data_IF_808182837267
#
_entry.id   IF_808182837267
#
_cell.length_a   1.000
_cell.length_b   1.000
_cell.length_c   1.000
_cell.angle_alpha   90.00
_cell.angle_beta   90.00
_cell.angle_gamma   90.00
#
_symmetry.space_group_name_H-M   'P 1'
#
loop_
_entity.id
_entity.type
_entity.pdbx_description
1 polymer ?
#
# COMPACT_ATOMS: atom_id res chain seq x y z
N UNK A 1 -4.53 -20.15 16.95
CA UNK A 1 -4.17 -22.21 16.52
C UNK A 1 -5.80 -22.40 16.52
N UNK A 2 -7.07 -22.44 15.21
CA UNK A 2 -8.05 -22.86 15.47
C UNK A 2 -8.34 -24.08 15.70
N UNK A 3 -9.38 -24.37 16.64
CA UNK A 3 -9.75 -25.67 16.77
C UNK A 3 -10.48 -26.34 15.82
N UNK A 4 -10.25 -27.47 15.28
CA UNK A 4 -10.76 -28.39 14.66
C UNK A 4 -12.30 -28.90 15.16
N UNK A 5 -13.15 -28.89 15.21
CA UNK A 5 -14.71 -29.26 14.87
C UNK A 5 -15.23 -29.96 14.12
N UNK A 6 -16.04 -31.07 14.23
CA UNK A 6 -16.53 -32.28 13.18
C UNK A 6 -17.95 -31.56 13.20
N UNK A 7 -18.39 -30.99 12.02
CA UNK A 7 -20.03 -31.04 11.65
C UNK A 7 -20.34 -32.29 11.53
N UNK A 8 -21.65 -32.48 11.98
CA UNK A 8 -22.96 -33.55 12.04
C UNK A 8 -22.38 -34.43 10.82
N UNK A 9 -22.25 -34.12 9.59
CA UNK A 9 -22.12 -34.60 8.22
C UNK A 9 -20.49 -35.19 8.22
N UNK A 10 -19.62 -34.72 9.50
CA UNK A 10 -18.26 -35.87 9.11
C UNK A 10 -17.31 -35.03 8.22
N UNK A 11 -17.56 -33.77 7.34
CA UNK A 11 -16.80 -32.90 7.44
C UNK A 11 -15.83 -31.90 8.36
N UNK A 12 -14.58 -31.63 8.19
CA UNK A 12 -13.90 -31.19 9.37
C UNK A 12 -14.31 -29.27 9.15
N UNK A 13 -14.63 -28.96 9.84
CA UNK A 13 -15.08 -27.64 10.06
C UNK A 13 -13.60 -26.69 11.01
N UNK A 14 -13.37 -25.32 10.88
CA UNK A 14 -12.23 -24.85 11.20
C UNK A 14 -13.11 -23.58 11.99
N UNK A 15 -13.08 -23.32 12.92
CA UNK A 15 -13.71 -22.53 13.51
C UNK A 15 -12.63 -21.31 14.02
N UNK A 16 -12.22 -19.77 13.20
CA UNK A 16 -11.31 -18.91 13.27
C UNK A 16 -12.09 -17.69 14.13
N UNK A 17 -11.59 -17.27 14.98
CA UNK A 17 -12.25 -15.86 15.68
C UNK A 17 -11.50 -15.31 14.53
N UNK A 18 -12.64 -14.24 14.20
CA UNK A 18 -12.20 -12.98 13.30
C UNK A 18 -13.42 -11.93 13.77
N UNK A 19 -12.43 -10.54 13.71
CA UNK A 19 -13.14 -9.14 13.64
C UNK A 19 -13.57 -9.16 11.94
N UNK A 20 -14.84 -8.22 12.01
CA UNK A 20 -15.02 -7.31 10.72
C UNK A 20 -14.54 -6.05 10.63
N UNK A 21 -14.04 -5.68 10.28
CA UNK A 21 -13.41 -4.17 9.73
C UNK A 21 -14.25 -3.41 9.12
N UNK A 22 -15.44 -2.35 9.02
CA UNK A 22 -15.58 -2.05 8.05
C UNK A 22 -14.97 -0.56 7.92
N UNK A 23 -14.75 -0.60 6.54
CA UNK A 23 -14.01 0.90 5.39
C UNK A 23 -15.04 1.52 4.40
N UNK A 24 -15.67 2.09 5.10
CA UNK A 24 -17.03 2.55 4.11
C UNK A 24 -17.60 1.59 3.52
N UNK A 25 -17.50 1.26 2.39
CA UNK A 25 -18.23 0.32 0.66
C UNK A 25 -17.54 -0.83 1.32
N UNK A 26 -16.46 -0.75 1.62
CA UNK A 26 -15.50 -2.13 2.00
C UNK A 26 -15.73 -2.84 3.11
N UNK A 27 -15.64 -3.41 3.53
CA UNK A 27 -15.66 -4.89 4.45
C UNK A 27 -14.25 -5.25 4.91
N UNK A 28 -13.67 -5.18 5.84
CA UNK A 28 -12.33 -5.97 5.95
C UNK A 28 -12.39 -7.34 6.54
N UNK A 29 -11.82 -8.03 6.61
CA UNK A 29 -11.96 -9.66 8.08
C UNK A 29 -10.57 -9.53 8.13
N UNK A 30 -10.38 -9.36 9.43
CA UNK A 30 -9.23 -9.28 10.58
C UNK A 30 -9.42 -10.29 11.11
N UNK A 31 -8.04 -11.27 10.72
CA UNK A 31 -8.18 -12.81 11.63
C UNK A 31 -6.86 -11.96 13.08
N UNK A 32 -7.89 -12.50 14.03
CA UNK A 32 -6.43 -12.45 15.13
C UNK A 32 -5.33 -13.72 15.19
N UNK A 33 -4.66 -14.09 14.25
CA UNK A 33 -3.51 -14.95 14.09
C UNK A 33 -2.56 -14.03 14.93
N UNK A 34 -1.77 -13.92 15.83
CA UNK A 34 -1.22 -13.26 16.60
C UNK A 34 0.02 -12.73 15.68
N UNK A 35 0.06 -12.81 14.87
CA UNK A 35 1.23 -12.00 13.63
C UNK A 35 0.22 -10.78 13.42
N UNK A 36 1.06 -9.19 14.12
CA UNK A 36 0.19 -8.25 13.45
C UNK A 36 0.04 -8.21 12.13
N UNK A 37 -1.31 -8.90 11.20
CA UNK A 37 -1.40 -7.92 10.05
C UNK A 37 -1.20 -6.51 10.03
N UNK A 38 -0.51 -5.90 9.98
CA UNK A 38 -0.45 -4.82 9.41
C UNK A 38 -1.35 -4.69 8.37
N UNK A 39 -2.73 -4.21 8.56
CA UNK A 39 -3.12 -3.46 7.82
C UNK A 39 -2.43 -2.92 6.97
N UNK A 40 -2.30 -2.58 5.57
CA UNK A 40 -2.11 -1.79 4.73
C UNK A 40 -2.80 -0.51 4.63
N UNK A 41 -2.51 -0.08 6.06
CA UNK A 41 -2.62 1.21 6.41
C UNK A 41 -2.44 1.86 4.73
N UNK A 42 -3.67 2.32 4.01
CA UNK A 42 -3.26 3.31 3.07
C UNK A 42 -2.73 4.22 3.59
N UNK A 43 -1.44 4.40 3.25
CA UNK A 43 -0.89 5.24 3.94
C UNK A 43 -0.24 5.46 2.49
N UNK A 44 -1.05 5.95 1.41
CA UNK A 44 -0.12 6.04 -0.16
C UNK A 44 0.55 7.35 -0.25
N UNK A 45 0.45 8.33 1.11
CA UNK A 45 1.13 9.63 0.77
C UNK A 45 2.58 9.11 1.83
N UNK A 46 3.13 8.89 2.99
CA UNK A 46 4.67 7.99 2.85
C UNK A 46 5.38 7.71 1.35
N UNK A 47 4.34 6.70 0.90
CA UNK A 47 4.84 5.93 0.24
C UNK A 47 5.23 6.51 -1.42
N UNK A 48 4.18 7.44 -1.53
CA UNK A 48 3.92 8.31 -3.01
C UNK A 48 5.36 8.99 -2.39
N UNK A 49 5.92 10.07 -1.51
CA UNK A 49 7.14 10.14 -1.43
C UNK A 49 8.23 9.92 -1.74
N UNK A 50 8.42 8.67 -1.07
CA UNK A 50 9.76 7.87 -1.02
C UNK A 50 9.42 7.44 -2.71
N UNK A 51 8.38 6.85 -3.41
CA UNK A 51 8.42 7.34 -4.86
C UNK A 51 8.70 8.56 -5.63
N UNK A 52 8.55 9.54 -5.07
CA UNK A 52 9.07 11.30 -5.49
C UNK A 52 10.89 10.94 -5.78
N UNK A 53 11.29 10.71 -4.61
CA UNK A 53 12.63 10.97 -4.22
C UNK A 53 13.18 9.77 -5.27
N UNK A 54 13.03 8.58 -4.65
CA UNK A 54 13.52 7.73 -6.17
C UNK A 54 13.24 7.94 -7.56
N UNK A 55 12.11 8.45 -8.28
CA UNK A 55 12.30 9.20 -9.52
C UNK A 55 13.14 10.37 -10.04
N UNK A 56 13.36 10.94 -8.62
CA UNK A 56 14.64 12.26 -8.92
C UNK A 56 15.58 11.65 -9.35
N UNK A 57 15.94 11.28 -8.16
CA UNK A 57 17.57 10.07 -8.07
C UNK A 57 17.85 9.66 -9.79
N UNK A 58 16.82 8.43 -10.43
CA UNK A 58 16.67 8.38 -11.34
C UNK A 58 16.64 8.81 -12.75
N UNK A 59 16.42 10.69 -12.61
CA UNK A 59 16.33 11.50 -13.67
C UNK A 59 17.89 12.28 -13.13
N UNK A 60 18.27 12.52 -11.96
CA UNK A 60 19.89 13.00 -11.32
C UNK A 60 20.66 11.95 -11.98
N UNK A 61 20.45 10.65 -11.81
CA UNK A 61 21.82 9.89 -12.73
C UNK A 61 21.92 10.18 -14.06
N UNK A 62 21.29 10.56 -14.83
CA UNK A 62 21.69 10.80 -16.29
C UNK A 62 20.42 9.42 -16.65
N UNK A 63 20.16 8.55 -16.40
CA UNK A 63 19.44 7.10 -16.85
C UNK A 63 18.58 7.40 -17.37
N UNK A 64 17.90 8.34 -17.41
CA UNK A 64 16.43 8.92 -18.50
C UNK A 64 16.41 10.26 -18.27
N UNK A 65 16.60 10.90 -19.75
CA UNK A 65 16.80 12.40 -19.82
C UNK A 65 15.65 13.50 -19.92
N UNK A 66 14.10 12.62 -19.68
CA UNK A 66 13.28 13.21 -19.28
C UNK A 66 12.21 12.08 -18.58
N UNK A 67 11.11 13.18 -18.27
CA UNK A 67 10.12 12.69 -17.59
C UNK A 67 9.40 11.87 -18.37
N UNK A 68 9.04 11.95 -19.57
CA UNK A 68 8.38 11.02 -20.37
C UNK A 68 9.13 9.58 -20.49
N UNK A 69 10.67 9.73 -20.82
CA UNK A 69 11.23 8.21 -20.74
C UNK A 69 11.30 7.61 -19.62
N UNK A 70 11.35 8.46 -18.65
CA UNK A 70 10.96 7.68 -17.58
C UNK A 70 9.40 7.21 -17.02
N UNK A 71 8.59 8.03 -17.12
CA UNK A 71 7.61 7.45 -17.17
C UNK A 71 7.23 6.14 -18.59
N UNK A 72 7.63 6.03 -19.52
CA UNK A 72 7.52 4.74 -20.64
C UNK A 72 8.23 3.54 -19.83
N UNK A 73 9.23 3.71 -19.21
CA UNK A 73 10.11 2.94 -18.50
C UNK A 73 9.64 2.38 -17.64
N UNK A 74 8.81 2.98 -16.46
CA UNK A 74 7.69 2.38 -15.82
C UNK A 74 6.08 2.01 -15.80
N UNK A 75 6.56 2.28 -17.46
CA UNK A 75 5.20 1.85 -18.02
C UNK A 75 3.36 2.92 -17.30
N UNK A 76 3.96 4.02 -16.90
CA UNK A 76 3.19 4.73 -16.21
C UNK A 76 2.78 6.20 -17.02
N UNK A 77 1.57 6.95 -16.73
CA UNK A 77 1.35 7.93 -17.38
C UNK A 77 2.31 8.99 -16.91
N UNK A 78 2.15 10.25 -18.14
CA UNK A 78 3.16 11.14 -18.06
C UNK A 78 2.86 11.95 -16.41
N UNK A 79 1.79 11.98 -16.07
CA UNK A 79 0.53 13.37 -15.59
C UNK A 79 1.18 12.49 -14.49
N UNK A 80 0.96 11.23 -14.11
CA UNK A 80 1.27 10.37 -12.74
C UNK A 80 2.46 10.79 -12.34
N UNK A 81 3.78 10.40 -13.04
CA UNK A 81 4.92 10.69 -12.45
C UNK A 81 4.93 12.17 -12.56
N UNK A 82 5.16 13.04 -13.31
CA UNK A 82 5.01 14.49 -13.00
C UNK A 82 4.48 15.05 -11.49
N UNK A 83 2.87 14.36 -11.45
CA UNK A 83 2.45 14.67 -9.89
C UNK A 83 2.90 14.16 -8.61
N UNK A 84 3.63 12.50 -8.79
CA UNK A 84 4.25 11.63 -7.83
C UNK A 84 5.79 12.98 -7.80
N UNK A 85 6.47 13.22 -8.71
CA UNK A 85 7.70 14.44 -8.14
C UNK A 85 7.40 15.19 -7.82
N UNK A 86 6.12 16.03 -7.95
CA UNK A 86 6.06 17.42 -7.43
C UNK A 86 5.69 17.51 -5.88
N UNK A 87 5.32 16.13 -5.24
CA UNK A 87 5.34 15.41 -3.97
C UNK A 87 6.75 15.80 -3.11
N UNK A 88 7.91 15.61 -3.93
CA UNK A 88 9.54 16.44 -3.01
C UNK A 88 8.99 17.54 -2.72
N UNK A 89 8.52 18.51 -2.99
CA UNK A 89 8.29 19.63 -3.08
C UNK A 89 7.58 20.15 -2.06
N UNK A 90 6.69 18.97 -0.90
CA UNK A 90 6.09 18.95 0.49
C UNK A 90 6.46 19.25 1.39
N UNK A 91 6.09 20.26 2.46
CA UNK A 91 6.76 20.30 3.29
C UNK A 91 6.70 19.47 4.37
N UNK A 92 7.53 19.19 5.47
CA UNK A 92 7.57 17.62 6.34
C UNK A 92 6.42 17.79 7.69
N UNK A 93 6.23 19.13 8.25
CA UNK A 93 5.10 19.39 8.85
C UNK A 93 3.75 18.36 8.05
N UNK A 94 3.76 18.97 7.02
CA UNK A 94 2.14 18.51 5.99
C UNK A 94 2.61 17.16 6.32
N UNK A 95 3.46 15.94 5.88
CA UNK A 95 4.01 14.83 6.00
C UNK A 95 3.42 14.31 6.95
N UNK A 96 4.18 14.82 8.77
CA UNK A 96 3.69 14.18 9.70
C UNK A 96 2.07 14.63 10.17
N UNK A 97 2.23 15.66 9.60
CA UNK A 97 0.58 15.23 10.46
C UNK A 97 -0.72 14.31 9.86
N UNK A 98 -1.24 13.74 11.00
CA UNK A 98 -1.80 12.48 11.13
C UNK A 98 -3.08 12.95 12.00
#
# INVERSE_FOLDING_TARGET
MGKLEKDKDGKPVIVVPFHIRHLGPRQSIVLDCGSKFNDVVNEPLPKSIILAHQYAQMLESGRYSTVLELAKALKLDRSYVARTLSLINLAPDIIVAR
#
